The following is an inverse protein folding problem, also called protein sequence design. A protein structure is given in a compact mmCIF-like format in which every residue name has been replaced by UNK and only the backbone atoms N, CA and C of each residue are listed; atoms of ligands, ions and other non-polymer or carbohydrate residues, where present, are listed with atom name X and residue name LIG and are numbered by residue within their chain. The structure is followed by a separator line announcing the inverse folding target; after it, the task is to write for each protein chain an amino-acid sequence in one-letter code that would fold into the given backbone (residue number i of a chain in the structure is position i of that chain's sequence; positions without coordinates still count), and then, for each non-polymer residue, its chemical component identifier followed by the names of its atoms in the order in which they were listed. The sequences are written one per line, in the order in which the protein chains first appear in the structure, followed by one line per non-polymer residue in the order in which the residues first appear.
data_IF_583257580619
#
_entry.id   IF_583257580619
#
_cell.length_a   1.000
_cell.length_b   1.000
_cell.length_c   1.000
_cell.angle_alpha   90.00
_cell.angle_beta   90.00
_cell.angle_gamma   90.00
#
_symmetry.space_group_name_H-M   'P 1'
#
loop_
_entity.id
_entity.type
_entity.pdbx_description
1 polymer ?
#
# COMPACT_ATOMS: atom_id res chain seq x y z
N UNK A 1 7.96 -13.74 -2.26
CA UNK A 1 8.98 -14.98 -2.99
C UNK A 1 8.64 -15.70 -1.58
N UNK A 2 8.62 -16.88 -2.03
CA UNK A 2 8.27 -17.82 -0.89
C UNK A 2 9.76 -18.43 -0.49
N UNK A 3 10.57 -18.50 -1.11
CA UNK A 3 12.51 -18.58 -1.02
C UNK A 3 12.64 -17.73 0.15
N UNK A 4 12.73 -16.30 -0.18
CA UNK A 4 12.75 -15.41 0.51
C UNK A 4 12.81 -14.97 2.18
N UNK A 5 11.20 -15.76 1.82
CA UNK A 5 10.20 -15.69 3.42
C UNK A 5 10.95 -16.60 4.02
N UNK A 6 10.93 -17.76 3.62
CA UNK A 6 11.64 -19.01 4.40
C UNK A 6 13.17 -18.64 4.79
N UNK A 7 14.04 -17.97 3.85
CA UNK A 7 14.98 -17.68 4.58
C UNK A 7 15.35 -16.66 5.39
N UNK A 8 14.48 -15.63 5.82
CA UNK A 8 14.26 -14.42 6.57
C UNK A 8 13.59 -15.12 7.92
N UNK A 9 12.93 -16.29 8.07
CA UNK A 9 12.25 -16.94 8.61
C UNK A 9 13.95 -17.81 9.39
N UNK A 10 14.55 -18.59 8.73
CA UNK A 10 15.54 -18.95 8.85
C UNK A 10 16.70 -18.56 9.70
N UNK A 11 16.73 -16.92 9.49
CA UNK A 11 17.90 -16.21 9.74
C UNK A 11 16.79 -15.56 11.24
N UNK A 12 16.04 -15.24 11.49
CA UNK A 12 15.10 -14.95 12.45
C UNK A 12 15.42 -15.72 13.94
N UNK A 13 15.29 -17.17 13.62
CA UNK A 13 15.36 -18.67 14.56
C UNK A 13 16.69 -18.16 15.19
N UNK A 14 17.88 -17.80 14.24
CA UNK A 14 19.20 -17.61 14.85
C UNK A 14 19.86 -17.68 16.51
N UNK A 15 20.67 -18.13 17.12
CA UNK A 15 21.22 -17.51 18.13
C UNK A 15 21.34 -16.05 18.29
N UNK A 16 20.82 -14.92 18.59
CA UNK A 16 20.69 -13.67 19.09
C UNK A 16 20.24 -13.14 18.15
N UNK A 17 19.09 -13.52 17.29
CA UNK A 17 18.36 -12.83 16.45
C UNK A 17 16.71 -12.85 16.36
N UNK A 18 16.18 -11.77 16.18
CA UNK A 18 14.65 -11.98 16.39
C UNK A 18 14.38 -11.51 14.78
N UNK A 19 12.75 -12.04 15.14
CA UNK A 19 11.89 -11.94 13.82
C UNK A 19 10.72 -10.92 14.18
N UNK A 20 10.22 -9.93 13.25
CA UNK A 20 8.88 -9.64 13.67
C UNK A 20 8.11 -9.68 12.37
N UNK A 21 6.98 -9.74 12.56
CA UNK A 21 6.27 -9.36 11.31
C UNK A 21 4.87 -8.43 11.85
N UNK A 22 4.48 -7.69 10.65
CA UNK A 22 3.55 -6.73 10.68
C UNK A 22 2.85 -6.80 9.57
N UNK A 23 0.98 -6.19 10.25
CA UNK A 23 0.05 -6.47 9.06
C UNK A 23 0.13 -4.41 8.78
N UNK A 24 -0.47 -4.29 7.71
CA UNK A 24 -0.76 -2.52 7.43
C UNK A 24 -2.67 -2.85 7.74
N UNK A 25 -2.88 -2.07 8.15
CA UNK A 25 -4.64 -2.45 8.57
C UNK A 25 -4.88 -0.67 7.56
N UNK A 26 -6.24 -1.87 6.56
CA UNK A 26 -6.47 -0.72 5.39
C UNK A 26 -5.63 -0.27 4.97
N UNK A 27 -4.20 -1.29 4.61
CA UNK A 27 -3.23 -0.80 2.77
C UNK A 27 -3.19 -0.01 2.58
N UNK A 28 -4.19 -0.63 1.18
CA UNK A 28 -4.74 0.59 0.20
C UNK A 28 -5.58 1.36 0.31
N UNK A 29 -6.43 1.97 1.44
CA UNK A 29 -6.90 3.40 1.72
C UNK A 29 -6.35 3.94 2.58
N UNK A 30 -4.80 3.66 2.68
CA UNK A 30 -4.32 4.70 3.33
C UNK A 30 -3.42 5.58 1.98
N UNK A 31 -3.48 4.92 1.05
CA UNK A 31 -3.25 5.87 -0.29
C UNK A 31 -4.19 6.99 -0.77
N UNK A 32 -3.69 8.45 -1.23
CA UNK A 32 -4.94 9.46 -1.44
C UNK A 32 -4.90 9.02 -2.89
N UNK A 33 -5.32 9.10 -4.02
CA UNK A 33 -5.40 8.97 -5.04
C UNK A 33 -4.92 10.05 -5.74
N UNK A 34 -4.90 10.98 -4.89
CA UNK A 34 -4.66 12.46 -5.31
C UNK A 34 -2.99 12.88 -5.93
N UNK A 35 -2.26 11.41 -4.93
CA UNK A 35 -0.75 11.35 -5.09
C UNK A 35 -0.72 10.43 -5.97
N UNK A 36 -1.33 9.70 -6.60
CA UNK A 36 -1.35 8.76 -8.02
C UNK A 36 0.03 9.22 -8.93
N UNK A 37 -0.23 10.73 -9.63
CA UNK A 37 0.82 10.34 -10.65
C UNK A 37 2.00 11.41 -10.00
N UNK A 38 2.36 11.35 -8.76
CA UNK A 38 3.60 11.49 -7.93
C UNK A 38 4.33 10.16 -7.80
N UNK A 39 3.19 9.21 -7.17
CA UNK A 39 3.76 8.23 -7.10
C UNK A 39 4.23 6.93 -8.02
N UNK A 40 3.31 7.08 -9.28
CA UNK A 40 3.63 6.32 -10.51
C UNK A 40 4.57 7.24 -11.24
N UNK A 41 4.98 8.37 -11.23
CA UNK A 41 5.58 9.34 -11.94
C UNK A 41 5.12 9.53 -13.39
N UNK A 42 3.83 10.10 -13.06
CA UNK A 42 3.44 9.82 -14.31
C UNK A 42 2.06 11.25 -14.46
N UNK A 43 1.81 12.04 -15.06
CA UNK A 43 0.99 12.73 -15.41
C UNK A 43 -0.50 12.10 -16.07
N UNK A 44 -0.92 10.91 -15.29
CA UNK A 44 -1.93 9.82 -16.72
C UNK A 44 -3.16 9.48 -15.40
N UNK A 45 -3.25 9.77 -14.66
CA UNK A 45 -3.66 9.52 -13.80
C UNK A 45 -5.42 10.06 -13.62
N UNK A 46 -7.01 9.04 -14.56
CA UNK A 46 -8.36 9.83 -14.22
C UNK A 46 -8.39 9.66 -13.21
N UNK A 47 -9.76 10.75 -12.99
CA UNK A 47 -10.26 10.88 -11.58
C UNK A 47 -10.96 9.46 -11.63
N UNK A 48 -11.19 8.96 -10.66
CA UNK A 48 -12.31 7.49 -9.85
C UNK A 48 -13.49 7.62 -9.57
N UNK A 49 -14.80 7.64 -10.43
CA UNK A 49 -15.65 7.62 -9.52
C UNK A 49 -16.56 6.38 -9.79
N UNK A 50 -17.12 6.34 -8.58
CA UNK A 50 -17.91 4.81 -8.24
C UNK A 50 -18.99 5.12 -8.34
N UNK A 51 -20.32 3.93 -7.83
CA UNK A 51 -21.55 3.85 -7.58
C UNK A 51 -21.51 3.66 -5.90
N UNK A 52 -22.02 3.82 -5.25
CA UNK A 52 -22.59 4.18 -3.91
C UNK A 52 -23.74 2.13 -3.88
N UNK A 53 -23.29 1.44 -2.64
CA UNK A 53 -24.52 0.46 -2.46
C UNK A 53 -25.90 1.62 -2.10
N UNK A 54 -27.18 1.23 -2.37
CA UNK A 54 -28.03 1.84 -1.96
C UNK A 54 -28.40 2.45 -0.65
N UNK A 55 -27.81 1.84 0.60
CA UNK A 55 -27.64 2.04 1.87
C UNK A 55 -27.00 2.81 2.20
N UNK A 56 -26.20 3.01 1.14
CA UNK A 56 -25.06 4.99 1.69
C UNK A 56 -25.40 5.62 1.33
N UNK A 57 -26.45 5.46 0.42
CA UNK A 57 -26.73 7.13 -0.80
C UNK A 57 -27.31 8.12 0.57
N UNK A 58 -26.95 9.57 0.57
CA UNK A 58 -28.02 10.17 1.32
C UNK A 58 -29.40 9.95 0.75
N UNK A 59 -30.49 11.12 1.18
CA UNK A 59 -31.73 11.49 0.77
C UNK A 59 -31.40 12.21 -0.47
N UNK A 60 -30.78 12.93 -1.02
CA UNK A 60 -30.79 13.99 -2.03
C UNK A 60 -29.90 13.09 -3.17
N UNK A 61 -29.15 12.09 -2.54
CA UNK A 61 -28.24 11.06 -3.79
C UNK A 61 -29.67 10.22 -4.45
N UNK A 62 -30.43 9.55 -3.52
CA UNK A 62 -31.69 8.96 -3.61
C UNK A 62 -32.14 9.46 -4.54
N UNK A 63 -32.55 10.16 -5.03
CA UNK A 63 -33.52 11.40 -5.71
C UNK A 63 -32.69 11.43 -6.97
N UNK A 64 -32.30 11.10 -6.93
CA UNK A 64 -30.89 11.04 -8.44
C UNK A 64 -30.87 9.61 -9.47
N UNK A 65 -30.93 9.50 -10.60
CA UNK A 65 -30.97 8.52 -11.69
C UNK A 65 -29.88 7.75 -11.20
N UNK A 66 -29.04 7.84 -11.23
CA UNK A 66 -27.38 7.24 -11.29
C UNK A 66 -26.61 8.10 -10.24
N UNK A 67 -26.55 8.43 -9.26
CA UNK A 67 -25.59 9.20 -8.36
C UNK A 67 -24.12 8.14 -8.30
N UNK A 68 -23.09 9.08 -8.30
CA UNK A 68 -21.93 8.86 -8.45
C UNK A 68 -20.45 9.62 -7.24
N UNK A 69 -19.76 9.30 -6.83
CA UNK A 69 -19.28 9.76 -5.94
C UNK A 69 -17.69 9.71 -6.68
N UNK A 70 -16.74 10.90 -6.44
CA UNK A 70 -15.44 10.84 -6.71
C UNK A 70 -14.57 9.68 -5.55
N UNK A 71 -14.15 8.99 -6.15
CA UNK A 71 -13.25 8.18 -4.69
C UNK A 71 -11.72 9.39 -4.32
N UNK A 72 -11.58 9.34 -3.58
CA UNK A 72 -10.43 10.15 -2.82
C UNK A 72 -9.10 8.84 -2.61
N UNK A 73 -9.84 7.91 -1.90
CA UNK A 73 -8.62 6.97 -1.60
C UNK A 73 -8.37 5.62 -2.36
N UNK A 74 -7.39 4.92 -2.42
CA UNK A 74 -7.35 4.11 -2.89
C UNK A 74 -8.28 2.74 -1.99
N UNK A 75 -8.62 1.94 -3.27
CA UNK A 75 -9.78 0.71 -2.88
C UNK A 75 -9.24 -0.55 -3.22
N UNK A 76 -9.41 -1.39 -2.62
CA UNK A 76 -9.37 -3.17 -3.35
C UNK A 76 -10.47 -3.12 -4.51
N UNK A 77 -9.94 -3.59 -5.33
CA UNK A 77 -10.44 -3.49 -6.68
C UNK A 77 -10.55 -2.51 -7.45
N UNK A 78 -9.82 -1.57 -7.06
CA UNK A 78 -9.25 0.04 -8.26
C UNK A 78 -7.92 -1.13 -9.12
N UNK A 79 -7.92 -0.88 -10.38
CA UNK A 79 -7.00 -1.18 -11.27
C UNK A 79 -5.51 -0.57 -11.00
N UNK A 80 -5.65 0.01 -10.03
CA UNK A 80 -4.24 0.23 -9.86
C UNK A 80 -3.85 0.46 -7.85
N UNK A 81 -4.77 -0.53 -7.38
CA UNK A 81 -4.72 -0.75 -6.12
C UNK A 81 -3.28 -1.39 -5.57
N UNK A 82 -2.61 -2.04 -6.05
CA UNK A 82 -1.75 -2.80 -5.98
C UNK A 82 -0.34 -2.10 -6.25
N UNK A 83 -0.32 -1.75 -6.81
CA UNK A 83 1.00 -0.31 -7.60
C UNK A 83 0.94 0.50 -6.96
N UNK A 84 0.12 1.33 -6.63
CA UNK A 84 -0.22 2.37 -5.58
C UNK A 84 0.24 2.27 -4.26
N UNK A 85 -0.44 1.26 -3.65
CA UNK A 85 0.47 0.61 -1.94
C UNK A 85 1.76 0.32 -2.30
N UNK A 86 1.82 -0.23 -2.85
CA UNK A 86 2.93 -0.50 -3.26
C UNK A 86 4.33 0.68 -3.42
N UNK A 87 4.47 1.49 -3.80
CA UNK A 87 5.41 2.49 -4.47
C UNK A 87 5.16 3.49 -2.90
N UNK A 88 3.61 3.85 -2.20
CA UNK A 88 3.18 4.47 -1.33
C UNK A 88 4.17 3.47 -0.21
N UNK A 89 3.94 2.03 0.17
CA UNK A 89 4.74 1.83 1.33
C UNK A 89 5.74 1.87 1.00
N UNK A 90 6.71 1.64 -0.14
CA UNK A 90 8.25 1.53 -0.30
C UNK A 90 8.65 3.30 -0.12
N UNK A 91 7.94 3.97 -0.26
CA UNK A 91 8.33 5.44 0.14
C UNK A 91 8.36 5.60 1.54
N UNK A 92 7.35 4.69 2.25
CA UNK A 92 7.16 5.09 3.57
C UNK A 92 8.54 4.42 4.72
N UNK A 93 8.85 3.19 3.91
CA UNK A 93 10.08 2.29 4.24
C UNK A 93 10.86 3.39 4.34
N UNK A 94 11.67 4.18 3.41
CA UNK A 94 12.55 4.64 2.46
C UNK A 94 12.51 6.04 3.70
N UNK A 95 11.82 6.57 3.68
CA UNK A 95 11.75 7.91 4.90
C UNK A 95 12.04 7.35 6.31
N UNK A 96 12.13 6.01 6.68
CA UNK A 96 12.67 5.95 8.29
C UNK A 96 13.76 4.81 7.86
N UNK A 97 14.64 5.02 6.97
CA UNK A 97 15.96 4.19 6.80
C UNK A 97 15.92 2.89 5.85
N UNK A 98 14.91 2.42 5.49
CA UNK A 98 15.27 0.98 5.20
C UNK A 98 14.97 1.28 3.76
N UNK A 99 16.30 0.17 3.19
CA UNK A 99 16.20 -0.03 1.98
C UNK A 99 16.04 -1.37 1.21
N UNK A 100 15.64 -0.88 0.15
CA UNK A 100 15.11 -2.51 -0.55
C UNK A 100 16.27 -3.58 -1.31
N UNK A 101 15.94 -4.48 -1.07
CA UNK A 101 16.80 -5.46 -1.54
C UNK A 101 17.01 -6.06 -2.89
N UNK A 102 18.50 -5.90 -3.51
CA UNK A 102 18.42 -5.89 -5.28
C UNK A 102 17.88 -7.25 -5.31
N UNK A 103 17.06 -7.09 -6.01
CA UNK A 103 17.10 -9.11 -6.87
C UNK A 103 15.61 -9.18 -5.69
N UNK A 104 15.10 -8.43 -5.08
CA UNK A 104 14.17 -9.17 -3.99
C UNK A 104 13.20 -8.27 -3.84
N UNK A 105 11.90 -7.86 -4.81
CA UNK A 105 11.06 -7.72 -4.87
C UNK A 105 10.17 -7.69 -3.51
N UNK A 106 9.57 -6.46 -2.96
CA UNK A 106 9.31 -6.40 -1.26
C UNK A 106 9.69 -6.69 -0.46
N UNK A 107 11.33 -6.97 -0.15
CA UNK A 107 12.03 -7.09 0.65
C UNK A 107 13.07 -6.05 0.90
N UNK A 108 13.11 -5.39 2.45
CA UNK A 108 13.71 -4.49 2.68
C UNK A 108 14.85 -4.87 3.80
N UNK A 109 16.05 -4.39 3.90
CA UNK A 109 16.74 -4.43 5.28
C UNK A 109 16.93 -2.94 5.51
N UNK A 110 17.12 -2.65 6.72
CA UNK A 110 17.80 -1.50 7.55
C UNK A 110 19.33 -1.96 8.24
N UNK A 111 20.33 -1.12 8.73
CA UNK A 111 21.34 -1.34 9.37
C UNK A 111 20.74 -1.04 10.82
N UNK A 112 20.83 -1.92 11.18
CA UNK A 112 20.48 -2.57 12.53
C UNK A 112 21.57 -2.66 13.57
N UNK A 113 23.33 -2.04 12.51
CA UNK A 113 24.38 -1.94 13.53
C UNK A 113 24.28 -1.04 14.72
N UNK A 114 22.72 -0.49 15.03
CA UNK A 114 22.87 0.28 15.97
C UNK A 114 23.24 0.32 17.29
N UNK A 115 22.59 -0.29 18.32
CA UNK A 115 22.68 -0.32 19.27
C UNK A 115 22.47 -1.79 20.00
N UNK A 116 23.08 -2.77 19.95
CA UNK A 116 23.40 -4.18 20.91
C UNK A 116 24.80 -3.57 21.57
#
# INVERSE_FOLDING_TARGET
HMAATKFLDAIARMPGCSGEDSDAVGAYTQVKLSEADRLLGQDVFPETWISLPRNRLTDIMKGMQKPIVRLKRNLYGHPLAGLLWDKYSQEALRKIGWESIPGWEGFFFTDVNAYF
#
